data_IF_760445599704
#
_entry.id   IF_760445599704
#
_cell.length_a   1.000
_cell.length_b   1.000
_cell.length_c   1.000
_cell.angle_alpha   90.00
_cell.angle_beta   90.00
_cell.angle_gamma   90.00
#
_symmetry.space_group_name_H-M   'P 1'
#
loop_
_entity.id
_entity.type
_entity.pdbx_description
1 polymer ?
#
# COMPACT_ATOMS: atom_id res chain seq x y z
N UNK A 1 1.85 -9.75 -14.58
CA UNK A 1 1.89 -8.83 -13.70
C UNK A 1 0.68 -7.94 -14.33
N UNK A 2 -0.30 -7.65 -12.83
CA UNK A 2 -1.84 -6.49 -12.94
C UNK A 2 -1.27 -5.58 -12.08
N UNK A 3 -1.45 -4.23 -12.71
CA UNK A 3 -1.22 -3.11 -11.89
C UNK A 3 -2.19 -2.16 -12.53
N UNK A 4 -3.17 -1.74 -11.77
CA UNK A 4 -4.82 -1.05 -12.14
C UNK A 4 -4.33 -0.34 -11.02
N UNK A 5 -4.56 1.37 -11.29
CA UNK A 5 -4.53 2.50 -10.97
C UNK A 5 -6.61 2.84 -11.03
N UNK A 6 -7.10 4.14 -9.79
CA UNK A 6 -8.46 4.14 -9.84
C UNK A 6 -7.99 5.68 -9.24
N UNK A 7 -9.18 6.23 -9.60
CA UNK A 7 -9.04 7.96 -9.19
C UNK A 7 -9.64 7.74 -8.03
N UNK A 8 -9.25 8.84 -6.92
CA UNK A 8 -10.06 8.87 -6.17
C UNK A 8 -11.44 10.00 -6.16
N UNK A 9 -12.61 10.00 -5.16
CA UNK A 9 -13.52 10.62 -5.60
C UNK A 9 -13.00 12.53 -5.04
N UNK A 10 -13.68 13.28 -6.05
CA UNK A 10 -13.46 14.93 -5.76
C UNK A 10 -12.52 15.45 -4.92
N UNK A 11 -13.71 14.95 -2.95
CA UNK A 11 -13.38 15.73 -1.92
C UNK A 11 -11.74 14.90 -1.57
N UNK A 12 -12.03 13.73 -2.02
CA UNK A 12 -10.13 13.04 -0.87
C UNK A 12 -9.14 13.44 -2.16
N UNK A 13 -9.07 13.79 -2.97
CA UNK A 13 -8.47 14.14 -3.92
C UNK A 13 -7.19 15.04 -3.55
N UNK A 14 -7.39 16.39 -2.64
CA UNK A 14 -6.33 17.13 -2.06
C UNK A 14 -5.37 16.03 -1.56
N UNK A 15 -5.61 14.99 -0.52
CA UNK A 15 -5.03 14.13 0.02
C UNK A 15 -4.76 12.70 -0.50
N UNK A 16 -5.05 12.47 -1.52
CA UNK A 16 -5.11 11.13 -1.63
C UNK A 16 -4.87 11.23 -3.50
N UNK A 17 -3.58 11.18 -4.16
CA UNK A 17 -3.07 10.99 -5.42
C UNK A 17 -3.61 10.15 -5.98
N UNK A 18 -4.07 8.15 -5.43
CA UNK A 18 -4.91 7.52 -6.92
C UNK A 18 -4.73 6.00 -5.14
N UNK A 19 -5.61 5.22 -5.71
CA UNK A 19 -5.85 4.27 -5.45
C UNK A 19 -5.34 2.84 -6.50
N UNK A 20 -4.18 2.15 -5.83
CA UNK A 20 -3.96 1.21 -6.64
C UNK A 20 -4.21 -0.47 -5.92
N UNK A 21 -3.59 -0.94 -7.46
CA UNK A 21 -3.61 -2.66 -7.05
C UNK A 21 -3.31 -3.60 -7.79
N UNK A 22 -2.19 -4.02 -7.15
CA UNK A 22 -1.24 -5.18 -7.66
C UNK A 22 -1.43 -6.43 -7.26
N UNK A 23 -0.97 -7.37 -8.53
CA UNK A 23 -0.99 -8.85 -8.39
C UNK A 23 0.35 -9.50 -9.29
N UNK A 24 0.98 -10.64 -9.32
CA UNK A 24 1.35 -11.50 -9.78
C UNK A 24 0.65 -12.36 -10.78
N UNK A 25 0.17 -12.24 -11.84
CA UNK A 25 -0.76 -13.66 -12.13
C UNK A 25 0.07 -14.15 -13.26
N UNK A 26 -0.46 -15.52 -13.09
CA UNK A 26 -0.27 -16.71 -14.59
C UNK A 26 0.56 -16.95 -14.76
N UNK A 27 1.06 -16.12 -15.63
CA UNK A 27 2.65 -16.12 -16.91
C UNK A 27 3.88 -15.44 -15.85
N UNK A 28 3.90 -14.66 -15.06
CA UNK A 28 4.40 -13.49 -14.04
C UNK A 28 5.19 -14.35 -13.54
N UNK A 29 7.14 -14.37 -14.05
CA UNK A 29 8.13 -15.07 -14.24
C UNK A 29 8.62 -14.86 -12.46
N UNK A 30 8.38 -15.94 -11.76
CA UNK A 30 9.08 -15.45 -10.24
C UNK A 30 9.88 -16.39 -10.04
N UNK A 31 10.59 -16.41 -8.33
CA UNK A 31 11.28 -17.23 -8.22
C UNK A 31 11.01 -18.47 -7.78
N UNK A 32 11.61 -19.34 -7.47
CA UNK A 32 11.27 -21.23 -7.04
C UNK A 32 10.31 -20.96 -5.46
N UNK A 33 10.62 -20.32 -4.87
CA UNK A 33 9.75 -19.96 -3.76
C UNK A 33 8.45 -18.95 -4.12
N UNK A 34 8.13 -18.32 -5.09
CA UNK A 34 7.21 -17.83 -5.86
C UNK A 34 7.23 -16.35 -5.84
N UNK A 35 8.19 -15.78 -5.24
CA UNK A 35 8.61 -14.28 -5.22
C UNK A 35 9.19 -13.75 -5.94
N UNK A 36 9.07 -12.62 -6.44
CA UNK A 36 9.40 -11.87 -7.06
C UNK A 36 9.91 -9.87 -6.63
N UNK A 37 10.57 -9.74 -6.84
CA UNK A 37 11.74 -8.05 -6.47
C UNK A 37 10.40 -7.23 -7.68
N UNK A 38 9.77 -6.34 -6.00
CA UNK A 38 9.01 -5.11 -6.85
C UNK A 38 10.33 -3.75 -6.47
N UNK A 39 9.70 -3.04 -7.16
CA UNK A 39 10.98 -2.05 -7.30
C UNK A 39 9.80 -0.28 -6.97
N UNK A 40 9.86 0.31 -5.95
CA UNK A 40 9.33 1.35 -5.82
C UNK A 40 10.71 2.74 -5.98
N UNK A 41 10.13 3.91 -7.01
CA UNK A 41 10.66 4.81 -7.42
C UNK A 41 10.91 5.39 -5.99
N UNK A 42 12.03 6.46 -5.70
CA UNK A 42 12.25 7.37 -4.88
C UNK A 42 11.26 8.50 -5.90
N UNK A 43 9.94 8.48 -5.14
CA UNK A 43 9.04 9.64 -5.16
C UNK A 43 8.49 10.53 -4.63
N UNK A 44 9.21 10.92 -3.10
CA UNK A 44 8.78 11.61 -2.11
C UNK A 44 7.22 11.39 -1.65
N UNK A 45 6.31 10.00 -2.16
CA UNK A 45 5.14 9.90 -1.96
C UNK A 45 5.01 8.75 -0.76
N UNK A 46 3.55 8.79 -0.10
CA UNK A 46 3.68 7.71 1.13
C UNK A 46 2.67 7.03 0.79
N UNK A 47 2.98 5.57 1.17
CA UNK A 47 1.68 4.46 0.32
C UNK A 47 1.46 3.75 1.69
N UNK A 48 -0.46 3.84 1.80
CA UNK A 48 -0.92 2.86 2.64
C UNK A 48 -0.82 1.50 1.91
N UNK A 49 -0.42 -0.09 2.28
CA UNK A 49 -0.72 -0.49 1.41
C UNK A 49 -1.36 -2.01 2.48
N UNK A 50 -2.23 -2.78 1.69
CA UNK A 50 -3.34 -3.64 2.77
C UNK A 50 -3.00 -4.90 1.73
N UNK A 51 -2.93 -6.01 2.70
CA UNK A 51 -3.06 -7.28 1.74
C UNK A 51 -3.00 -8.77 3.00
N UNK A 52 -3.45 -9.67 2.35
CA UNK A 52 -3.37 -10.49 3.11
C UNK A 52 -1.94 -11.65 2.62
N UNK A 53 -1.63 -11.83 3.85
CA UNK A 53 -0.11 -13.27 4.15
C UNK A 53 -0.11 -14.41 5.43
N UNK A 54 -0.44 -15.16 4.42
CA UNK A 54 -0.54 -16.64 5.10
C UNK A 54 -2.07 -16.85 5.82
N UNK A 55 -3.02 -15.85 5.50
CA UNK A 55 -4.30 -15.82 5.79
C UNK A 55 -4.48 -14.69 6.91
N UNK A 56 -3.54 -13.83 7.03
CA UNK A 56 -3.82 -13.08 8.13
C UNK A 56 -3.65 -11.08 7.52
N UNK A 57 -4.80 -10.65 7.98
CA UNK A 57 -5.02 -8.90 7.07
C UNK A 57 -3.58 -8.68 8.01
N UNK A 58 -2.91 -7.91 6.76
CA UNK A 58 -1.34 -7.03 6.77
C UNK A 58 -2.22 -5.54 6.32
N UNK A 59 -1.50 -4.78 7.44
CA UNK A 59 -1.38 -3.54 6.90
C UNK A 59 0.16 -2.43 6.83
N UNK A 60 0.50 -1.83 6.05
CA UNK A 60 1.51 -1.13 6.11
C UNK A 60 1.80 -0.14 5.85
N UNK A 61 2.31 0.83 6.08
CA UNK A 61 2.41 2.92 6.22
C UNK A 61 3.81 2.66 5.71
N UNK A 62 4.07 3.00 4.31
CA UNK A 62 5.47 2.68 3.47
C UNK A 62 5.68 4.51 3.55
N UNK A 63 6.80 5.32 4.04
CA UNK A 63 6.77 6.80 4.09
C UNK A 63 7.72 6.86 2.63
N UNK A 64 8.14 8.20 2.61
CA UNK A 64 8.46 8.08 1.43
C UNK A 64 10.48 7.60 1.22
N UNK A 65 10.39 7.08 0.43
CA UNK A 65 11.33 6.45 -0.36
C UNK A 65 12.59 7.24 -0.74
N UNK A 66 13.90 7.70 -0.89
CA UNK A 66 14.65 8.70 -1.07
C UNK A 66 15.63 8.25 -2.03
N UNK A 67 15.52 6.63 -2.10
CA UNK A 67 16.53 5.85 -2.63
C UNK A 67 15.75 4.80 -3.29
N UNK A 68 15.79 3.72 -4.41
CA UNK A 68 15.27 2.70 -5.50
C UNK A 68 14.74 1.86 -3.87
N UNK A 69 13.80 1.66 -3.39
CA UNK A 69 13.23 0.42 -2.73
C UNK A 69 12.74 -1.02 -3.13
N UNK A 70 13.41 -1.80 -2.55
CA UNK A 70 12.39 -3.27 -3.13
C UNK A 70 12.07 -4.02 -2.22
N UNK A 71 11.20 -4.53 -2.12
CA UNK A 71 10.24 -5.78 -1.63
C UNK A 71 10.05 -6.38 -2.13
N UNK A 72 9.76 -7.66 -1.86
CA UNK A 72 9.59 -9.30 -2.29
C UNK A 72 8.37 -9.83 -2.37
N UNK A 73 7.54 -9.53 -3.49
CA UNK A 73 6.22 -10.07 -3.53
C UNK A 73 5.74 -11.74 -3.79
N UNK A 74 5.00 -11.63 -3.43
CA UNK A 74 4.62 -13.15 -3.66
C UNK A 74 3.35 -13.57 -4.70
N UNK A 75 3.26 -14.56 -5.32
CA UNK A 75 2.42 -14.90 -6.35
C UNK A 75 0.62 -15.06 -6.42
N UNK A 76 0.42 -15.30 -4.97
CA UNK A 76 -0.52 -15.99 -3.96
C UNK A 76 -1.22 -14.91 -3.64
N UNK A 77 -0.49 -13.45 -3.54
CA UNK A 77 -1.12 -12.26 -2.64
C UNK A 77 -1.41 -11.28 -3.60
N UNK A 78 -2.81 -10.77 -2.97
CA UNK A 78 -3.07 -9.79 -3.93
C UNK A 78 -2.75 -8.26 -2.93
N UNK A 79 -2.69 -7.23 -3.65
CA UNK A 79 -2.08 -5.70 -2.75
C UNK A 79 -2.90 -4.84 -3.43
N UNK A 80 -3.48 -3.90 -2.02
CA UNK A 80 -4.15 -2.65 -2.64
C UNK A 80 -3.55 -1.44 -1.82
N UNK A 81 -3.78 -0.33 -2.69
CA UNK A 81 -2.87 0.60 -1.66
C UNK A 81 -3.55 1.89 -2.21
N UNK A 82 -3.08 2.91 -1.47
CA UNK A 82 -3.65 4.23 -1.34
C UNK A 82 -2.41 5.17 -1.77
N UNK A 83 -2.15 5.73 -2.54
CA UNK A 83 -0.89 6.70 -2.62
C UNK A 83 -1.73 7.87 -2.17
N UNK A 84 -0.73 9.09 -1.14
CA UNK A 84 -0.99 9.64 -0.69
C UNK A 84 -0.37 11.00 -1.65
N UNK A 85 -0.76 12.33 -1.50
CA UNK A 85 0.17 13.25 -1.91
C UNK A 85 1.53 13.74 -0.92
N UNK A 86 2.60 14.29 -1.42
CA UNK A 86 3.57 14.50 -0.54
C UNK A 86 3.05 16.24 0.93
N UNK A 87 3.72 15.77 1.75
CA UNK A 87 2.95 16.66 2.64
C UNK A 87 1.69 16.41 3.52
N UNK A 88 1.09 15.23 3.09
CA UNK A 88 -0.32 15.28 3.53
C UNK A 88 -0.40 14.53 4.94
N UNK A 89 1.04 13.61 5.16
CA UNK A 89 1.30 12.81 6.45
C UNK A 89 0.38 12.81 7.51
N UNK A 90 1.28 13.83 7.84
CA UNK A 90 1.48 14.64 9.00
C UNK A 90 -0.65 15.33 9.45
N UNK A 91 -1.18 16.15 8.24
CA UNK A 91 -2.43 15.87 8.25
C UNK A 91 -3.25 14.97 8.47
N UNK A 92 -2.79 13.86 7.86
CA UNK A 92 -4.10 12.44 8.03
C UNK A 92 -3.30 11.75 9.49
N UNK A 93 -2.09 11.62 9.96
CA UNK A 93 -1.94 10.67 10.71
C UNK A 93 -1.39 11.63 12.36
N UNK A 94 -0.87 12.65 12.27
CA UNK A 94 -0.13 13.59 12.98
C UNK A 94 0.75 13.17 13.38
N UNK A 95 1.76 12.47 12.13
CA UNK A 95 3.20 12.04 12.52
C UNK A 95 3.45 12.82 11.57
N UNK A 96 4.99 13.40 11.86
CA UNK A 96 5.67 14.49 11.29
C UNK A 96 6.36 13.53 9.84
N UNK A 97 6.52 14.18 8.62
CA UNK A 97 7.49 13.25 7.62
C UNK A 97 8.43 12.71 7.71
N UNK A 98 9.55 13.30 8.30
CA UNK A 98 10.87 13.19 8.32
C UNK A 98 10.80 11.85 9.28
N UNK A 99 9.74 11.45 10.01
CA UNK A 99 9.80 10.30 11.09
C UNK A 99 9.61 9.34 10.15
N UNK A 100 9.02 9.07 9.00
CA UNK A 100 9.05 8.11 8.63
C UNK A 100 9.73 7.85 6.97
N UNK A 101 10.96 8.85 6.86
CA UNK A 101 11.37 8.56 5.99
C UNK A 101 12.40 7.23 5.46
N UNK A 102 12.00 6.19 4.62
CA UNK A 102 12.79 4.94 4.68
C UNK A 102 12.03 4.08 5.38
N UNK A 103 10.72 4.41 6.18
CA UNK A 103 10.34 3.41 6.95
C UNK A 103 9.09 2.71 6.93
N UNK A 104 8.69 1.51 7.18
CA UNK A 104 7.18 0.89 6.75
C UNK A 104 7.39 0.63 8.39
N UNK A 105 6.03 1.27 8.80
CA UNK A 105 5.30 0.74 10.04
C UNK A 105 4.27 0.03 10.22
N UNK A 106 3.50 -0.21 11.27
CA UNK A 106 1.98 -0.42 11.30
C UNK A 106 1.33 0.97 11.58
N UNK A 107 0.61 1.50 10.55
CA UNK A 107 -0.53 2.33 10.82
C UNK A 107 -0.98 2.26 11.90
N UNK A 108 -1.91 1.10 12.12
CA UNK A 108 -2.83 0.05 13.26
C UNK A 108 -3.19 1.38 14.52
N UNK A 109 -1.80 2.08 15.13
CA UNK A 109 -1.90 2.54 16.26
C UNK A 109 -1.94 4.32 16.04
N UNK A 110 -2.04 4.46 14.41
CA UNK A 110 -2.09 6.03 13.92
C UNK A 110 -3.71 6.05 13.56
N UNK A 111 -4.64 5.05 13.91
CA UNK A 111 -5.51 5.01 12.96
C UNK A 111 -6.87 4.68 13.71
N UNK A 112 -7.68 5.28 13.78
CA UNK A 112 -9.35 4.79 14.28
C UNK A 112 -9.51 3.60 13.67
N UNK A 113 -10.13 2.67 14.73
CA UNK A 113 -10.41 0.78 14.77
C UNK A 113 -11.36 0.86 13.56
N UNK A 114 -12.23 1.65 13.51
CA UNK A 114 -13.65 1.58 12.17
C UNK A 114 -12.51 1.88 11.25
N UNK A 115 -11.88 2.60 10.69
CA UNK A 115 -11.10 2.73 9.74
C UNK A 115 -10.42 1.76 9.45
N UNK A 116 -9.55 0.48 10.09
CA UNK A 116 -9.03 -0.17 10.15
C UNK A 116 -9.87 -1.68 9.77
N UNK A 117 -10.77 -1.30 10.21
CA UNK A 117 -11.58 -2.91 9.34
C UNK A 117 -12.14 -1.96 8.02
N UNK A 118 -12.64 -1.13 8.01
CA UNK A 118 -13.29 -0.49 6.71
C UNK A 118 -12.51 -1.12 5.68
N UNK A 119 -10.97 -1.04 5.94
CA UNK A 119 -10.17 -0.88 4.92
C UNK A 119 -10.15 -2.77 4.38
N UNK A 120 -9.96 -3.45 5.89
CA UNK A 120 -10.10 -4.55 5.44
C UNK A 120 -11.50 -5.56 4.75
N UNK A 121 -12.31 -4.87 5.71
CA UNK A 121 -13.71 -5.81 4.71
C UNK A 121 -13.32 -4.81 3.27
N UNK A 122 -13.51 -3.49 2.82
CA UNK A 122 -13.15 -3.30 1.48
C UNK A 122 -12.19 -4.20 0.44
N UNK A 123 -11.27 -4.78 0.94
CA UNK A 123 -10.09 -5.27 0.37
C UNK A 123 -10.94 -6.72 0.07
N UNK A 124 -11.52 -7.62 1.11
CA UNK A 124 -11.75 -8.68 1.35
C UNK A 124 -12.92 -8.84 -0.32
N UNK A 125 -14.02 -7.98 0.18
CA UNK A 125 -14.99 -7.73 -1.47
C UNK A 125 -14.64 -7.41 -2.30
N UNK A 126 -13.22 -7.03 -2.46
CA UNK A 126 -12.67 -6.97 -4.22
C UNK A 126 -11.79 -8.22 -4.47
N UNK A 127 -11.72 -9.17 -3.10
CA UNK A 127 -10.83 -10.32 -3.54
C UNK A 127 -11.64 -11.68 -3.64
N UNK A 128 -13.02 -11.75 -3.31
CA UNK A 128 -13.68 -13.03 -3.24
C UNK A 128 -14.38 -12.81 -4.30
N UNK A 129 -14.72 -11.90 -5.33
CA UNK A 129 -15.59 -11.73 -6.38
C UNK A 129 -14.67 -11.70 -8.16
#
# INVERSE_FOLDING_TARGET
MIYREIEPQAHLKPFIMKYWTFALEGKTKVDADGYRDHHFLPDGCLNLVVFKDHGHNVMRLSGPQLVNYTVRVHKHIYYMGIRFHPATIEALFDVKASDLIGKNIDPTPLMPPEIVETLFIGYDRNNNA
#
